data_IF_271493713174
#
_entry.id   IF_271493713174
#
_cell.length_a   1.000
_cell.length_b   1.000
_cell.length_c   1.000
_cell.angle_alpha   90.00
_cell.angle_beta   90.00
_cell.angle_gamma   90.00
#
_symmetry.space_group_name_H-M   'P 1'
#
loop_
_entity.id
_entity.type
_entity.pdbx_description
1 polymer ?
#
# COMPACT_ATOMS: atom_id res chain seq x y z
N UNK A 1 7.51 1.62 -6.78
CA UNK A 1 6.75 1.68 -7.53
C UNK A 1 6.06 0.56 -7.78
N UNK A 2 4.84 0.71 -8.14
CA UNK A 2 3.92 -0.21 -8.21
C UNK A 2 3.54 -1.36 -9.21
N UNK A 3 3.55 -2.75 -9.30
CA UNK A 3 3.54 -3.69 -10.06
C UNK A 3 2.57 -4.71 -9.41
N UNK A 4 1.01 -4.86 -9.99
CA UNK A 4 0.18 -5.67 -9.55
C UNK A 4 0.18 -7.29 -9.72
N UNK A 5 1.06 -7.56 -11.15
CA UNK A 5 1.56 -9.18 -11.33
C UNK A 5 2.74 -9.49 -12.17
N UNK A 6 3.45 -9.98 -12.77
CA UNK A 6 4.11 -10.65 -13.46
C UNK A 6 3.35 -10.95 -14.61
N UNK A 7 1.90 -11.07 -14.56
CA UNK A 7 1.35 -11.32 -15.86
C UNK A 7 0.68 -10.14 -16.52
N UNK A 8 1.38 -9.61 -17.37
CA UNK A 8 0.79 -8.29 -17.96
C UNK A 8 -0.92 -8.35 -18.15
N UNK A 9 -1.55 -9.52 -18.41
CA UNK A 9 -3.27 -8.98 -18.84
C UNK A 9 -3.48 -8.84 -17.51
N UNK A 10 -3.24 -9.47 -16.57
CA UNK A 10 -3.41 -9.36 -15.28
C UNK A 10 -3.25 -8.38 -14.89
N UNK A 11 -2.06 -7.18 -14.45
CA UNK A 11 -1.62 -6.25 -14.41
C UNK A 11 -2.27 -4.95 -15.24
N UNK A 12 -2.17 -5.07 -16.23
CA UNK A 12 -3.08 -4.07 -17.34
C UNK A 12 -4.45 -3.97 -16.65
N UNK A 13 -5.40 -4.84 -16.83
CA UNK A 13 -6.59 -4.98 -15.88
C UNK A 13 -6.57 -4.83 -14.53
N UNK A 14 -5.76 -4.69 -13.34
CA UNK A 14 -5.93 -3.86 -12.53
C UNK A 14 -5.39 -2.47 -12.54
N UNK A 15 -4.71 -1.93 -13.24
CA UNK A 15 -4.27 -0.62 -13.71
C UNK A 15 -5.05 0.12 -14.08
N UNK A 16 -6.21 -0.64 -15.48
CA UNK A 16 -7.29 0.08 -16.09
C UNK A 16 -6.46 0.16 -18.08
N UNK A 17 -5.59 -0.23 -17.89
CA UNK A 17 -4.61 0.73 -19.42
C UNK A 17 -3.38 -0.15 -19.29
N UNK A 18 -3.04 -0.49 -20.63
CA UNK A 18 -1.64 -0.92 -21.36
C UNK A 18 -0.11 -0.28 -20.75
N UNK A 19 0.32 -0.38 -19.59
CA UNK A 19 0.73 0.01 -18.55
C UNK A 19 1.88 -1.18 -17.73
N UNK A 20 1.80 -2.48 -18.50
CA UNK A 20 3.33 -3.40 -17.79
C UNK A 20 4.50 -2.94 -18.39
N UNK A 21 4.64 -3.19 -19.52
CA UNK A 21 5.72 -2.69 -20.24
C UNK A 21 6.26 -1.01 -19.56
N UNK A 22 5.58 -0.51 -19.79
CA UNK A 22 6.12 0.95 -19.19
C UNK A 22 6.54 0.60 -17.49
N UNK A 23 5.88 0.11 -17.24
CA UNK A 23 6.17 0.22 -15.59
C UNK A 23 7.35 -0.84 -15.31
N UNK A 24 7.58 -2.10 -15.66
CA UNK A 24 8.65 -2.97 -16.48
C UNK A 24 10.37 -2.25 -16.42
N UNK A 25 9.69 -1.44 -17.46
CA UNK A 25 11.06 -0.18 -17.98
C UNK A 25 11.48 0.47 -17.13
N UNK A 26 10.47 0.95 -16.38
CA UNK A 26 10.68 2.36 -15.24
C UNK A 26 11.16 1.63 -13.84
N UNK A 27 10.68 0.31 -13.70
CA UNK A 27 11.84 -0.66 -12.58
C UNK A 27 13.02 -0.90 -13.03
N UNK A 28 13.48 -0.97 -14.14
CA UNK A 28 14.84 -1.70 -15.15
C UNK A 28 15.37 -0.19 -14.81
N UNK A 29 15.15 0.83 -14.98
CA UNK A 29 15.68 2.38 -15.53
C UNK A 29 16.26 2.53 -13.67
N UNK A 30 15.45 2.37 -12.63
CA UNK A 30 15.68 2.46 -11.74
C UNK A 30 17.08 2.01 -10.44
N UNK A 31 16.65 1.05 -11.20
CA UNK A 31 17.68 -0.41 -10.98
C UNK A 31 18.93 0.27 -11.14
N UNK A 32 19.21 -0.43 -12.61
CA UNK A 32 20.36 0.47 -12.97
C UNK A 32 20.88 1.35 -12.78
N UNK A 33 20.02 2.63 -12.52
CA UNK A 33 20.52 3.88 -11.74
C UNK A 33 20.54 3.86 -10.42
N UNK A 34 21.01 3.03 -10.10
CA UNK A 34 21.24 2.49 -8.65
C UNK A 34 20.36 2.83 -7.63
N UNK A 35 19.06 2.97 -7.78
CA UNK A 35 18.32 3.74 -7.06
C UNK A 35 18.29 2.49 -6.15
N UNK A 36 17.69 3.00 -4.92
CA UNK A 36 17.16 1.73 -4.06
C UNK A 36 15.98 2.02 -4.44
N UNK A 37 15.44 0.63 -5.06
CA UNK A 37 13.70 0.37 -5.68
C UNK A 37 13.15 -0.66 -4.84
N UNK A 38 12.09 -0.42 -4.54
CA UNK A 38 11.27 -0.63 -3.62
C UNK A 38 10.01 -1.17 -5.00
N UNK A 39 9.32 -2.07 -4.77
CA UNK A 39 7.71 -2.87 -6.01
C UNK A 39 6.73 -2.99 -4.49
N UNK A 40 5.80 -2.08 -4.94
CA UNK A 40 4.70 -2.58 -4.04
C UNK A 40 3.38 -2.71 -5.12
N UNK A 41 2.80 -4.25 -4.00
CA UNK A 41 1.73 -4.72 -4.98
C UNK A 41 0.38 -4.64 -4.06
N UNK A 42 -0.99 -4.34 -4.11
CA UNK A 42 -2.00 -4.44 -3.72
C UNK A 42 -2.14 -5.92 -4.27
N UNK A 43 -2.77 -6.26 -2.99
CA UNK A 43 -3.77 -8.07 -3.27
C UNK A 43 -4.88 -7.97 -3.69
N UNK A 44 -5.24 -8.71 -4.21
CA UNK A 44 -6.72 -9.06 -5.15
C UNK A 44 -7.02 -10.71 -5.10
N UNK A 45 -8.32 -11.09 -5.58
CA UNK A 45 -7.76 -12.47 -5.82
C UNK A 45 -7.51 -12.29 -7.41
N UNK A 46 -7.30 -11.51 -8.18
CA UNK A 46 -6.85 -11.70 -9.62
C UNK A 46 -5.06 -11.95 -9.53
N UNK A 47 -4.62 -11.34 -8.18
CA UNK A 47 -2.75 -11.37 -8.47
C UNK A 47 -2.46 -12.45 -7.16
N UNK A 48 -3.45 -13.97 -6.91
CA UNK A 48 -3.17 -14.29 -6.12
C UNK A 48 -1.64 -15.33 -6.00
N UNK A 49 -0.91 -15.26 -7.21
CA UNK A 49 0.15 -15.90 -7.44
C UNK A 49 0.99 -14.66 -7.09
N UNK A 50 1.00 -14.08 -5.98
CA UNK A 50 1.80 -13.43 -5.69
C UNK A 50 3.35 -13.96 -5.60
N UNK A 51 3.33 -14.88 -5.05
CA UNK A 51 4.78 -15.32 -5.33
C UNK A 51 5.48 -15.43 -6.77
N UNK A 52 4.73 -15.72 -8.20
CA UNK A 52 5.41 -15.52 -9.19
C UNK A 52 6.01 -14.09 -9.51
N UNK A 53 5.23 -13.11 -8.86
CA UNK A 53 5.54 -11.65 -9.30
C UNK A 53 6.39 -11.45 -8.31
N UNK A 54 7.09 -11.84 -7.42
CA UNK A 54 8.28 -11.80 -6.38
C UNK A 54 9.15 -12.47 -7.07
N UNK A 55 9.18 -13.47 -7.50
CA UNK A 55 10.60 -14.02 -9.14
C UNK A 55 10.90 -13.11 -9.74
N UNK A 56 9.64 -12.56 -10.13
CA UNK A 56 9.96 -11.94 -11.58
C UNK A 56 10.46 -10.21 -11.05
N UNK A 57 10.23 -9.70 -9.94
CA UNK A 57 10.99 -8.40 -9.50
C UNK A 57 12.23 -8.60 -8.95
N UNK A 58 12.07 -9.63 -8.29
CA UNK A 58 13.64 -10.28 -8.08
C UNK A 58 14.41 -10.29 -9.19
N UNK A 59 14.49 -11.19 -10.03
CA UNK A 59 14.63 -11.00 -12.10
C UNK A 59 15.17 -9.63 -12.40
N UNK A 60 14.51 -8.89 -12.28
CA UNK A 60 14.47 -6.84 -12.53
C UNK A 60 15.65 -6.72 -11.53
N UNK A 61 15.73 -7.04 -10.22
CA UNK A 61 16.99 -6.54 -9.20
C UNK A 61 16.58 -5.83 -7.79
N UNK A 62 15.30 -6.05 -8.06
CA UNK A 62 14.70 -5.43 -6.58
C UNK A 62 14.95 -6.47 -5.19
N UNK A 63 15.03 -5.86 -4.33
CA UNK A 63 15.23 -6.74 -3.12
C UNK A 63 14.42 -6.54 -1.96
N UNK A 64 13.88 -5.32 -1.89
CA UNK A 64 12.49 -4.95 -1.20
C UNK A 64 11.55 -4.53 -1.56
N UNK A 65 9.76 -5.32 -1.27
CA UNK A 65 8.66 -5.43 -1.62
C UNK A 65 8.09 -5.43 -0.82
N UNK A 66 6.95 -4.23 -1.05
CA UNK A 66 5.77 -4.22 0.02
C UNK A 66 4.72 -4.47 -0.63
N UNK A 67 3.47 -5.38 0.25
CA UNK A 67 2.57 -5.69 -0.34
C UNK A 67 1.18 -5.31 0.52
N UNK A 68 0.23 -4.91 0.41
CA UNK A 68 -1.14 -4.58 0.70
C UNK A 68 -2.50 -4.68 0.65
N UNK A 69 -3.32 -4.89 1.15
CA UNK A 69 -5.04 -5.46 0.73
C UNK A 69 -5.70 -4.23 -0.08
N UNK A 70 -6.27 -4.73 -0.62
CA UNK A 70 -7.40 -3.94 -1.65
C UNK A 70 -7.65 -2.52 -0.94
N UNK A 71 -7.32 -1.21 -0.42
CA UNK A 71 -7.92 -0.38 0.10
C UNK A 71 -9.03 0.14 -0.79
N UNK A 72 -10.18 0.50 -0.31
CA UNK A 72 -11.16 1.25 -1.14
C UNK A 72 -10.75 2.99 -0.96
N UNK A 73 -10.02 2.83 -2.20
CA UNK A 73 -9.56 4.73 -2.68
C UNK A 73 -9.92 4.91 -4.39
N UNK A 74 -10.45 5.33 -4.90
CA UNK A 74 -10.38 5.68 -6.54
C UNK A 74 -11.09 4.78 -6.91
N UNK A 75 -10.49 4.09 -8.11
CA UNK A 75 -11.15 3.11 -9.26
C UNK A 75 -10.96 1.58 -8.19
N UNK A 76 -10.64 1.70 -6.74
CA UNK A 76 -11.03 0.39 -6.50
C UNK A 76 -12.36 0.32 -5.36
N UNK A 77 -12.83 1.57 -5.29
CA UNK A 77 -14.15 1.96 -4.69
C UNK A 77 -15.29 1.39 -5.17
N UNK A 78 -15.33 0.62 -6.69
CA UNK A 78 -16.00 -0.07 -7.20
C UNK A 78 -16.43 -1.00 -6.70
N UNK A 79 -18.23 -1.63 -6.94
CA UNK A 79 -18.34 -2.68 -6.33
C UNK A 79 -17.57 -4.23 -7.02
N UNK A 80 -17.72 -3.68 -8.41
CA UNK A 80 -16.75 -4.92 -9.32
C UNK A 80 -15.04 -4.92 -8.49
N UNK A 81 -14.57 -3.77 -8.50
CA UNK A 81 -12.99 -3.93 -7.65
C UNK A 81 -13.41 -4.77 -6.01
N UNK A 82 -14.54 -3.84 -5.30
CA UNK A 82 -14.53 -4.77 -4.32
C UNK A 82 -15.13 -6.02 -3.44
N UNK A 83 -15.42 -6.62 -5.38
CA UNK A 83 -16.01 -8.30 -4.87
C UNK A 83 -14.66 -8.49 -5.28
N UNK A 84 -13.35 -8.28 -5.79
CA UNK A 84 -12.03 -9.43 -5.92
C UNK A 84 -11.44 -9.01 -4.55
N UNK A 85 -11.90 -8.56 -3.55
CA UNK A 85 -11.37 -8.33 -2.00
C UNK A 85 -11.34 -9.55 -1.42
N UNK A 86 -10.24 -10.11 -1.12
CA UNK A 86 -9.85 -11.44 -0.22
C UNK A 86 -9.84 -11.36 0.74
N UNK A 87 -10.41 -12.27 1.29
CA UNK A 87 -10.71 -12.86 3.15
C UNK A 87 -9.06 -12.83 3.57
N UNK A 88 -9.96 -12.79 5.41
CA UNK A 88 -8.68 -12.75 5.99
C UNK A 88 -7.85 -14.17 5.82
N UNK A 89 -8.26 -15.23 5.56
CA UNK A 89 -7.84 -16.67 5.61
C UNK A 89 -7.16 -16.67 4.11
N UNK A 90 -7.97 -16.23 2.75
CA UNK A 90 -7.30 -16.40 1.53
C UNK A 90 -5.84 -15.16 1.98
N UNK A 91 -5.89 -14.02 2.49
CA UNK A 91 -4.87 -13.15 2.62
C UNK A 91 -3.60 -13.43 3.49
N UNK A 92 -4.16 -14.40 4.40
CA UNK A 92 -3.24 -14.99 4.89
C UNK A 92 -1.91 -15.96 4.49
N UNK A 93 -3.14 -17.29 3.52
CA UNK A 93 -2.30 -18.00 2.45
C UNK A 93 -1.49 -17.51 1.56
N UNK A 94 -2.14 -16.09 1.12
CA UNK A 94 -1.21 -15.69 -0.26
C UNK A 94 0.22 -14.77 0.49
N UNK A 95 0.09 -14.55 1.75
CA UNK A 95 1.34 -13.87 2.31
C UNK A 95 2.10 -15.13 3.11
N UNK A 96 1.71 -16.05 3.26
CA UNK A 96 2.74 -17.15 4.16
C UNK A 96 3.40 -17.54 2.58
N UNK A 97 3.18 -17.81 1.55
CA UNK A 97 3.63 -18.03 0.41
C UNK A 97 4.54 -17.21 0.03
N UNK A 98 4.35 -15.97 0.13
CA UNK A 98 5.03 -14.36 -0.73
C UNK A 98 6.29 -14.37 0.33
N UNK A 99 5.94 -14.71 1.55
CA UNK A 99 7.19 -14.85 2.93
C UNK A 99 8.48 -15.76 2.52
N UNK A 100 8.03 -16.83 2.60
CA UNK A 100 8.51 -17.85 1.96
C UNK A 100 9.46 -17.91 0.81
N UNK A 101 8.81 -17.50 -0.34
CA UNK A 101 9.37 -16.79 -1.55
C UNK A 101 10.07 -15.74 -1.21
N UNK A 102 10.23 -14.77 -0.56
CA UNK A 102 10.92 -13.92 -0.32
C UNK A 102 12.19 -14.07 0.71
N UNK A 103 11.89 -15.20 1.40
CA UNK A 103 13.17 -15.63 2.06
C UNK A 103 13.98 -16.78 1.17
N UNK A 104 12.94 -17.41 0.20
CA UNK A 104 14.22 -18.15 -0.46
C UNK A 104 14.72 -17.50 -1.63
N UNK A 105 14.41 -16.29 -2.03
CA UNK A 105 15.27 -15.31 -2.90
C UNK A 105 16.48 -14.25 -2.33
N UNK A 106 16.06 -14.00 -0.69
CA UNK A 106 16.82 -13.45 0.26
C UNK A 106 16.61 -11.73 -0.52
N UNK A 107 15.17 -12.29 -0.51
CA UNK A 107 14.35 -10.41 -0.18
C UNK A 107 13.51 -9.66 1.09
N UNK A 108 13.92 -8.85 1.56
CA UNK A 108 13.01 -8.33 2.16
C UNK A 108 11.37 -8.19 2.12
N UNK A 109 10.12 -8.49 2.61
CA UNK A 109 8.77 -8.32 2.46
C UNK A 109 7.89 -7.63 3.41
N UNK A 110 7.08 -6.40 3.51
CA UNK A 110 6.81 -5.90 4.23
C UNK A 110 5.00 -6.11 3.98
N UNK A 111 4.01 -5.94 4.79
CA UNK A 111 2.64 -5.75 4.47
C UNK A 111 2.23 -4.72 5.39
N UNK A 112 2.03 -3.60 4.12
CA UNK A 112 1.62 -2.01 4.52
C UNK A 112 0.47 -1.84 5.11
N UNK A 113 -1.05 -2.29 5.03
CA UNK A 113 -2.59 -2.49 5.66
C UNK A 113 -2.66 -2.84 7.05
N UNK A 114 -3.03 -1.68 7.68
CA UNK A 114 -3.35 -1.71 8.76
C UNK A 114 -4.51 -2.15 9.10
N UNK A 115 -4.69 -3.11 10.26
CA UNK A 115 -6.33 -3.61 10.47
C UNK A 115 -6.82 -4.62 9.30
N UNK A 116 -5.95 -5.05 8.94
CA UNK A 116 -6.27 -6.35 7.91
C UNK A 116 -6.17 -7.85 8.17
N UNK A 117 -5.46 -8.04 8.91
CA UNK A 117 -4.85 -9.08 9.87
C UNK A 117 -4.39 -9.09 11.22
N UNK A 118 -4.65 -9.67 11.82
CA UNK A 118 -4.55 -9.82 13.52
C UNK A 118 -2.57 -9.37 13.28
N UNK A 119 -2.39 -8.65 14.34
CA UNK A 119 -0.77 -8.91 14.72
C UNK A 119 -0.02 -10.16 14.78
N UNK A 120 -0.94 -10.81 15.95
CA UNK A 120 -0.45 -12.47 15.79
C UNK A 120 -0.01 -13.29 14.60
N UNK A 121 -1.09 -12.99 13.37
CA UNK A 121 -1.04 -13.59 12.39
C UNK A 121 -0.08 -13.06 11.51
N UNK A 122 0.40 -11.66 11.52
CA UNK A 122 1.80 -10.74 10.99
C UNK A 122 2.92 -11.63 10.95
N UNK A 123 2.97 -11.43 12.57
CA UNK A 123 4.17 -12.15 13.08
C UNK A 123 4.54 -13.55 13.29
N UNK A 124 3.26 -14.58 13.23
CA UNK A 124 3.45 -16.10 13.09
C UNK A 124 3.69 -15.93 11.35
N UNK A 125 3.60 -15.13 10.52
CA UNK A 125 4.18 -15.32 9.40
C UNK A 125 5.53 -15.27 9.08
N UNK A 126 5.96 -14.30 10.17
CA UNK A 126 7.36 -13.82 9.84
C UNK A 126 7.64 -12.44 10.00
N UNK A 127 6.62 -11.68 9.47
CA UNK A 127 6.54 -10.01 9.53
C UNK A 127 6.95 -9.35 10.20
N UNK A 128 7.61 -8.95 10.89
CA UNK A 128 8.57 -7.89 11.95
C UNK A 128 7.60 -6.71 11.70
N UNK A 129 7.82 -5.95 10.68
CA UNK A 129 7.33 -4.88 10.48
C UNK A 129 5.34 -4.64 10.92
N UNK A 130 4.84 -3.94 12.10
CA UNK A 130 3.25 -4.16 11.87
C UNK A 130 3.23 -3.27 11.45
N UNK A 131 1.95 -3.11 10.52
CA UNK A 131 1.73 -1.67 9.99
C UNK A 131 0.80 -1.09 11.30
N UNK A 132 0.73 0.65 11.42
CA UNK A 132 -0.38 1.49 11.78
C UNK A 132 -0.19 2.66 11.31
N UNK A 133 -1.69 3.32 11.41
CA UNK A 133 -2.02 4.01 10.97
C UNK A 133 -1.29 5.58 10.89
N UNK A 134 -0.56 5.70 9.93
CA UNK A 134 0.50 7.08 9.58
C UNK A 134 0.06 8.41 9.33
N UNK A 135 -1.51 8.33 9.19
CA UNK A 135 -1.87 9.72 8.83
C UNK A 135 -1.61 11.01 9.87
N UNK A 136 -0.78 11.97 9.37
CA UNK A 136 -0.86 13.21 9.87
C UNK A 136 -0.01 12.96 10.75
N UNK A 137 1.09 11.98 10.91
CA UNK A 137 1.85 11.08 12.42
C UNK A 137 3.48 10.68 11.49
N UNK A 138 3.25 9.92 10.27
CA UNK A 138 4.34 9.46 9.75
C UNK A 138 4.38 9.76 8.25
N UNK A 139 3.03 10.08 7.93
CA UNK A 139 3.09 9.90 6.23
C UNK A 139 1.65 11.10 6.13
N UNK A 140 1.68 11.71 4.96
CA UNK A 140 0.75 12.78 4.45
C UNK A 140 1.08 12.57 2.99
N UNK A 141 0.26 13.31 2.22
CA UNK A 141 -0.41 13.20 0.37
C UNK A 141 -0.67 14.47 0.65
N UNK A 142 -0.17 15.33 -1.04
CA UNK A 142 -0.10 16.42 -1.50
C UNK A 142 -1.07 16.15 -2.73
N UNK A 143 -2.60 16.56 -3.41
CA UNK A 143 -2.96 16.35 -4.36
C UNK A 143 -2.06 17.16 -5.93
N UNK A 144 -2.22 17.17 -6.82
CA UNK A 144 -1.83 18.13 -8.25
C UNK A 144 -2.66 19.46 -7.88
N UNK A 145 -3.08 19.83 -7.14
CA UNK A 145 -3.79 21.11 -7.15
C UNK A 145 -3.30 21.53 -5.82
N UNK A 146 -2.15 20.86 -5.33
CA UNK A 146 -1.50 21.45 -3.76
C UNK A 146 -2.17 21.06 -2.36
N UNK A 147 -3.32 20.36 -2.33
CA UNK A 147 -4.00 20.36 -0.83
C UNK A 147 -3.47 19.42 -0.50
N UNK A 148 -3.22 19.54 0.78
CA UNK A 148 -2.45 18.52 2.23
C UNK A 148 -3.57 17.61 2.50
N UNK A 149 -3.38 16.12 2.49
CA UNK A 149 -4.19 15.49 3.05
C UNK A 149 -3.40 14.34 3.78
N UNK A 150 -4.45 13.89 5.16
CA UNK A 150 -3.61 13.32 6.29
C UNK A 150 -3.14 11.98 5.67
N UNK A 151 -3.25 11.26 4.33
CA UNK A 151 -2.53 10.37 3.58
C UNK A 151 -2.99 10.11 2.55
N UNK A 152 -2.26 9.35 1.72
CA UNK A 152 -2.88 9.03 -0.06
C UNK A 152 -3.97 8.43 -0.23
N UNK A 153 -4.44 7.32 0.99
CA UNK A 153 -5.68 6.30 1.13
C UNK A 153 -7.14 7.60 1.36
N UNK A 154 -6.45 9.11 1.44
CA UNK A 154 -7.99 9.95 2.32
C UNK A 154 -8.18 11.28 1.31
N UNK A 155 -7.84 10.46 0.16
CA UNK A 155 -8.19 11.32 -1.27
C UNK A 155 -9.90 11.69 -0.98
N UNK A 156 -10.34 13.14 -1.53
CA UNK A 156 -11.34 13.14 -1.20
C UNK A 156 -12.42 13.45 -0.05
N UNK A 157 -11.42 13.43 0.90
CA UNK A 157 -12.47 13.68 2.70
C UNK A 157 -11.53 14.88 2.80
N UNK A 158 -11.01 14.67 4.60
CA UNK A 158 -10.56 16.33 4.72
C UNK A 158 -9.29 16.98 4.63
N UNK A 159 -9.68 17.85 4.41
CA UNK A 159 -8.61 18.69 3.55
C UNK A 159 -7.79 19.53 4.75
N UNK A 160 -6.13 19.63 5.06
CA UNK A 160 -5.28 20.10 5.89
C UNK A 160 -5.45 21.45 5.97
N UNK A 161 -5.14 21.76 4.27
CA UNK A 161 -4.43 22.86 3.80
C UNK A 161 -3.98 23.36 2.33
N UNK A 162 -3.49 23.96 2.09
CA UNK A 162 -2.76 23.34 0.64
C UNK A 162 -1.83 24.62 0.37
N UNK A 163 -1.01 23.25 0.20
CA UNK A 163 0.92 24.25 0.35
C UNK A 163 1.17 25.65 -0.87
N UNK A 164 0.14 25.51 -1.79
CA UNK A 164 0.78 26.62 -2.73
C UNK A 164 -0.03 28.34 -1.57
N UNK A 165 -0.68 28.21 -1.06
CA UNK A 165 -1.60 29.38 -0.37
C UNK A 165 -0.98 29.44 1.47
N UNK A 166 -0.96 28.22 2.01
CA UNK A 166 -0.84 28.27 3.38
C UNK A 166 0.46 27.88 3.54
N UNK A 167 1.34 28.30 4.72
CA UNK A 167 2.82 28.12 5.07
C UNK A 167 2.57 26.73 6.12
N UNK A 168 3.63 26.15 6.20
CA UNK A 168 3.63 24.53 6.51
C UNK A 168 3.66 24.68 8.18
N UNK A 169 3.79 25.31 8.73
CA UNK A 169 3.48 25.74 10.23
C UNK A 169 1.77 26.03 10.55
N UNK A 170 0.91 26.64 9.47
CA UNK A 170 -0.31 26.34 9.92
C UNK A 170 -1.10 25.34 9.49
N UNK A 171 -0.67 24.36 8.51
CA UNK A 171 -1.06 22.68 7.71
C UNK A 171 -0.69 22.06 9.08
N UNK A 172 0.66 21.64 9.56
CA UNK A 172 1.10 20.92 10.38
C UNK A 172 0.52 21.55 11.87
N UNK A 173 0.72 22.78 12.57
CA UNK A 173 0.12 22.81 13.52
C UNK A 173 -1.35 23.08 13.92
N UNK A 174 -2.25 22.88 12.64
CA UNK A 174 -3.70 22.78 11.95
C UNK A 174 -4.58 21.89 13.30
N UNK A 175 -5.81 22.43 13.88
CA UNK A 175 -6.86 21.86 14.81
C UNK A 175 -7.24 20.21 14.10
N UNK A 176 -7.17 19.92 12.79
CA UNK A 176 -7.44 19.45 12.16
C UNK A 176 -6.23 17.83 12.42
N UNK A 177 -4.79 18.35 11.30
CA UNK A 177 -3.66 17.92 11.71
C UNK A 177 -3.81 17.45 12.84
N UNK A 178 -3.50 18.29 14.09
CA UNK A 178 -3.10 17.77 15.42
C UNK A 178 -4.27 16.75 15.82
N UNK A 179 -5.49 16.92 15.63
CA UNK A 179 -6.36 15.73 16.18
C UNK A 179 -6.24 14.35 15.49
N UNK A 180 -6.64 14.42 14.03
CA UNK A 180 -5.98 13.23 13.30
C UNK A 180 -4.19 12.61 13.56
N UNK A 181 -3.51 13.73 13.89
CA UNK A 181 -2.34 12.99 14.26
C UNK A 181 -2.12 12.39 16.05
N UNK A 182 -2.99 13.18 16.86
CA UNK A 182 -3.29 12.34 18.06
C UNK A 182 -4.15 11.29 18.05
N UNK A 183 -4.86 10.75 17.19
CA UNK A 183 -5.42 9.63 17.18
C UNK A 183 -4.80 8.58 16.38
N UNK A 184 -3.93 8.62 15.31
CA UNK A 184 -3.10 8.12 14.62
C UNK A 184 -1.97 7.60 15.65
N UNK A 185 -1.75 8.46 16.38
CA UNK A 185 -0.69 7.88 17.80
C UNK A 185 -0.95 7.11 19.14
N UNK A 186 -2.92 7.24 18.95
CA UNK A 186 -3.13 6.04 20.15
C UNK A 186 -3.99 4.69 19.37
N UNK A 187 -3.78 4.90 17.49
CA UNK A 187 -4.40 3.58 16.92
C UNK A 187 -3.69 2.66 16.50
N UNK A 188 -3.13 1.72 18.01
CA UNK A 188 -2.18 0.39 17.41
C UNK A 188 -3.14 -0.22 16.58
N UNK A 189 -2.25 -0.33 14.96
CA UNK A 189 -2.59 -1.05 14.43
C UNK A 189 -3.63 -1.26 13.10
N UNK A 190 -4.70 -0.08 13.31
CA UNK A 190 -5.85 -0.17 13.06
C UNK A 190 -6.01 1.31 11.96
N UNK A 191 -6.41 1.56 10.69
CA UNK A 191 -6.43 2.34 9.89
C UNK A 191 -8.00 3.45 10.74
N UNK A 192 -7.25 4.75 10.62
CA UNK A 192 -8.57 5.70 10.84
C UNK A 192 -9.88 5.60 9.64
N UNK A 193 -9.54 5.49 8.55
CA UNK A 193 -10.58 4.98 7.72
C UNK A 193 -11.27 3.74 7.47
N UNK A 194 -10.88 2.73 8.22
CA UNK A 194 -11.60 1.49 8.64
C UNK A 194 -12.44 1.87 9.79
N UNK A 195 -12.73 3.03 10.62
CA UNK A 195 -13.21 2.97 11.59
C UNK A 195 -15.12 3.70 11.36
N UNK A 196 -15.13 3.80 10.04
CA UNK A 196 -16.74 3.53 9.71
C UNK A 196 -16.89 2.57 9.07
N UNK A 197 -16.41 1.43 8.65
CA UNK A 197 -16.53 0.02 7.86
C UNK A 197 -15.83 -0.93 9.37
N UNK A 198 -16.04 -1.48 9.58
CA UNK A 198 -15.47 -2.35 10.75
C UNK A 198 -15.07 -3.66 9.90
N UNK A 199 -15.62 -3.57 8.78
CA UNK A 199 -15.43 -4.96 7.99
C UNK A 199 -14.19 -4.32 6.32
N UNK A 200 -13.27 -3.93 6.91
CA UNK A 200 -12.41 -3.49 6.14
C UNK A 200 -11.90 -2.24 5.88
N UNK A 201 -10.62 -1.72 6.51
CA UNK A 201 -9.67 -0.97 5.67
C UNK A 201 -9.15 -2.13 4.41
#
# INVERSE_FOLDING_TARGET
MTLYSADAAVHNTLVGAPGFDDTVQGIRNAVAAGLMTSVNTPLCSLNRDYAATLRFVHELGVRYVTCSGLIPSGGAETEASQATRLTQEELTAVLRQAVETAEELGMEIDFTSPGWLPEETLRGLGLHLIPSCGACLSNMAVTPDGQVVPCQSWLGGTTLGNLLTDDWPTIWDGEACRAIRAKSAKLEHICQLGEGNREGC
#
